data_IF_182820726656
#
_entry.id   IF_182820726656
#
_cell.length_a   1.000
_cell.length_b   1.000
_cell.length_c   1.000
_cell.angle_alpha   90.00
_cell.angle_beta   90.00
_cell.angle_gamma   90.00
#
_symmetry.space_group_name_H-M   'P 1'
#
loop_
_entity.id
_entity.type
_entity.pdbx_description
1 polymer ?
#
# COMPACT_ATOMS: atom_id res chain seq x y z
N UNK A 1 18.07 -13.15 -1.21
CA UNK A 1 16.86 -12.50 -2.15
C UNK A 1 15.85 -13.29 -2.32
N UNK A 2 14.52 -13.50 -1.87
CA UNK A 2 13.49 -14.10 -2.81
C UNK A 2 13.21 -14.40 -4.00
N UNK A 3 13.23 -15.08 -4.86
CA UNK A 3 13.24 -15.20 -6.37
C UNK A 3 11.68 -14.44 -6.93
N UNK A 4 12.52 -13.47 -7.66
CA UNK A 4 11.28 -12.47 -8.42
C UNK A 4 11.35 -10.85 -7.61
N UNK A 5 12.29 -10.72 -6.92
CA UNK A 5 12.67 -9.72 -6.06
C UNK A 5 13.70 -8.79 -7.04
N UNK A 6 13.98 -7.63 -6.86
CA UNK A 6 15.00 -6.98 -7.46
C UNK A 6 15.73 -6.17 -6.66
N UNK A 7 17.10 -5.83 -6.82
CA UNK A 7 17.80 -5.47 -5.62
C UNK A 7 17.60 -3.25 -5.42
N UNK A 8 16.39 -3.27 -6.08
CA UNK A 8 15.96 -2.08 -6.32
C UNK A 8 15.20 -1.41 -4.65
N UNK A 9 15.32 -0.23 -4.59
CA UNK A 9 14.73 0.11 -3.07
C UNK A 9 12.93 0.50 -3.19
N UNK A 10 12.52 0.20 -2.14
CA UNK A 10 11.37 0.95 -1.57
C UNK A 10 11.10 1.94 -0.78
N UNK A 11 10.73 2.89 -1.04
CA UNK A 11 11.12 4.55 -0.29
C UNK A 11 9.67 4.46 0.58
N UNK A 12 9.14 4.46 2.24
CA UNK A 12 8.36 5.27 2.86
C UNK A 12 8.46 6.26 3.29
N UNK A 13 7.69 7.34 2.68
CA UNK A 13 7.26 8.13 4.10
C UNK A 13 5.78 7.56 4.95
N UNK A 14 6.19 7.63 6.31
CA UNK A 14 5.06 7.32 7.09
C UNK A 14 4.10 8.04 7.79
N UNK A 15 3.07 8.44 7.08
CA UNK A 15 1.98 9.17 7.36
C UNK A 15 0.93 8.74 8.91
N UNK A 16 1.24 7.72 9.10
CA UNK A 16 1.20 6.98 10.52
C UNK A 16 1.30 5.47 10.54
N UNK A 17 2.42 4.74 11.57
CA UNK A 17 3.19 3.68 12.05
C UNK A 17 2.95 3.72 13.45
N UNK A 18 2.62 2.58 13.83
CA UNK A 18 2.62 2.14 15.76
C UNK A 18 4.26 2.56 15.66
N UNK A 19 4.31 2.69 17.26
CA UNK A 19 5.64 2.28 17.42
C UNK A 19 5.34 1.34 18.60
N UNK A 20 6.68 0.59 19.28
CA UNK A 20 6.48 -0.09 20.14
C UNK A 20 5.62 0.13 21.22
N UNK A 21 4.88 1.48 21.70
CA UNK A 21 4.14 1.90 22.47
C UNK A 21 2.48 2.36 21.92
N UNK A 22 2.09 1.70 21.21
CA UNK A 22 1.10 1.99 20.42
C UNK A 22 1.39 3.22 19.04
N UNK A 23 0.13 3.35 18.46
CA UNK A 23 0.16 4.07 17.26
C UNK A 23 -0.03 5.51 16.92
N UNK A 24 0.01 6.51 16.22
CA UNK A 24 0.05 8.06 16.40
C UNK A 24 0.39 8.52 14.97
N UNK A 25 -0.17 9.43 14.74
CA UNK A 25 -0.24 10.24 13.31
C UNK A 25 1.41 10.88 13.45
N UNK A 26 2.18 10.59 12.19
CA UNK A 26 3.90 11.63 12.44
C UNK A 26 3.51 13.27 12.20
N UNK A 27 3.54 13.69 12.68
CA UNK A 27 3.10 15.09 13.60
C UNK A 27 4.42 16.21 12.24
N UNK A 28 5.19 15.29 12.11
CA UNK A 28 6.13 16.06 11.16
C UNK A 28 6.08 16.01 9.62
N UNK A 29 5.31 15.38 9.13
CA UNK A 29 4.88 15.38 7.79
C UNK A 29 3.18 15.56 7.40
N UNK A 30 2.62 15.71 8.60
CA UNK A 30 1.11 16.15 8.63
C UNK A 30 0.37 17.39 8.85
N UNK A 31 0.28 18.60 8.48
CA UNK A 31 0.10 19.82 8.77
C UNK A 31 -1.65 19.88 8.87
N UNK A 32 -2.38 19.61 7.93
CA UNK A 32 -3.31 19.60 7.93
C UNK A 32 -4.69 18.91 8.66
N UNK A 33 -5.43 19.18 9.53
CA UNK A 33 -6.51 19.09 10.94
C UNK A 33 -7.15 17.86 10.31
N UNK A 34 -7.59 18.33 9.33
CA UNK A 34 -8.48 16.97 8.64
C UNK A 34 -8.34 15.89 8.22
N UNK A 35 -6.91 15.92 7.79
CA UNK A 35 -6.01 14.52 7.58
C UNK A 35 -5.56 13.96 8.48
N UNK A 36 -5.14 14.57 9.60
CA UNK A 36 -4.83 14.12 11.11
C UNK A 36 -6.22 13.90 11.65
N UNK A 37 -7.40 14.19 11.52
CA UNK A 37 -8.47 13.45 12.22
C UNK A 37 -8.62 11.89 11.21
N UNK A 38 -8.59 12.11 10.09
CA UNK A 38 -9.26 11.02 9.30
C UNK A 38 -7.91 9.56 9.94
N UNK A 39 -6.40 9.77 9.74
CA UNK A 39 -5.69 9.12 9.98
C UNK A 39 -5.97 8.52 11.74
N UNK A 40 -6.55 9.03 12.54
CA UNK A 40 -6.86 9.00 14.00
C UNK A 40 -7.25 7.98 14.33
N UNK A 41 -8.35 7.42 12.96
CA UNK A 41 -9.14 6.69 12.91
C UNK A 41 -8.61 5.38 13.73
N UNK A 42 -9.28 4.37 14.60
CA UNK A 42 -8.75 3.47 15.03
C UNK A 42 -8.66 2.45 13.76
N UNK A 43 -9.72 2.16 13.26
CA UNK A 43 -9.66 1.43 12.21
C UNK A 43 -8.48 1.63 10.48
N UNK A 44 -7.61 2.70 10.88
CA UNK A 44 -6.39 2.85 10.40
C UNK A 44 -5.59 1.89 11.00
N UNK A 45 -4.59 1.23 10.29
CA UNK A 45 -3.52 1.15 10.87
C UNK A 45 -2.25 1.32 10.85
N UNK A 46 -2.06 1.72 9.64
CA UNK A 46 -0.92 2.24 8.66
C UNK A 46 -1.44 3.13 7.39
N UNK A 47 -0.97 4.26 7.32
CA UNK A 47 -0.95 4.90 5.93
C UNK A 47 0.68 5.41 5.68
N UNK A 48 0.97 5.30 4.42
CA UNK A 48 2.23 5.70 4.32
C UNK A 48 2.05 6.28 2.43
N UNK A 49 3.17 7.20 2.20
CA UNK A 49 3.39 7.35 0.48
C UNK A 49 4.57 6.53 0.33
N UNK A 50 4.25 5.66 -0.81
CA UNK A 50 5.16 4.48 -1.01
C UNK A 50 6.02 5.35 -3.03
N UNK A 51 7.34 5.14 -2.55
CA UNK A 51 7.80 5.18 -3.76
C UNK A 51 8.72 4.02 -4.04
N UNK A 52 8.73 3.48 -5.33
CA UNK A 52 9.07 1.59 -6.07
C UNK A 52 9.96 2.97 -6.97
N UNK A 53 11.02 2.40 -7.06
CA UNK A 53 12.58 2.77 -7.74
C UNK A 53 12.17 2.18 -9.38
N UNK A 54 12.54 2.91 -10.26
CA UNK A 54 12.50 2.53 -11.59
C UNK A 54 13.40 1.09 -11.99
N UNK A 55 12.95 -0.41 -12.12
CA UNK A 55 13.32 -1.71 -12.16
C UNK A 55 13.03 -2.48 -11.28
N UNK A 56 11.68 -2.14 -10.21
CA UNK A 56 11.27 -2.55 -8.73
C UNK A 56 10.47 -3.59 -9.35
N UNK A 57 10.98 -5.09 -8.94
CA UNK A 57 10.33 -5.99 -9.15
C UNK A 57 9.65 -6.70 -7.55
N UNK A 58 8.59 -6.79 -7.27
CA UNK A 58 7.95 -7.96 -6.35
C UNK A 58 7.49 -8.75 -6.90
N UNK A 59 7.52 -9.96 -6.75
CA UNK A 59 7.51 -11.33 -7.12
C UNK A 59 6.51 -11.49 -6.20
N UNK A 60 5.91 -13.03 -6.85
CA UNK A 60 4.70 -13.60 -5.83
C UNK A 60 4.54 -13.44 -4.56
N UNK A 61 3.21 -13.14 -3.50
CA UNK A 61 3.78 -12.88 -2.03
C UNK A 61 2.04 -12.51 -1.43
N UNK A 62 2.12 -13.31 -0.69
CA UNK A 62 1.22 -12.20 0.27
C UNK A 62 1.75 -11.46 1.56
N UNK A 63 1.03 -10.55 1.97
CA UNK A 63 1.76 -9.12 3.46
C UNK A 63 1.20 -10.39 4.52
N UNK A 64 2.39 -9.92 5.38
CA UNK A 64 1.96 -10.33 6.33
C UNK A 64 1.03 -9.65 7.48
N UNK A 65 0.26 -10.20 8.56
CA UNK A 65 -0.09 -8.92 9.57
C UNK A 65 0.06 -8.08 9.97
N UNK A 66 -0.47 -7.15 9.77
CA UNK A 66 -0.09 -5.68 10.90
C UNK A 66 -0.32 -6.09 11.96
N UNK A 67 0.97 -5.73 12.80
CA UNK A 67 0.92 -5.56 14.30
C UNK A 67 -0.31 -6.65 14.90
N UNK A 68 -0.14 -7.82 14.29
CA UNK A 68 -0.80 -9.24 14.84
C UNK A 68 -2.37 -8.33 13.96
N UNK A 69 -2.64 -8.07 13.19
CA UNK A 69 -4.02 -8.02 12.81
C UNK A 69 -4.46 -8.28 11.28
N UNK A 70 -5.71 -8.16 11.02
CA UNK A 70 -6.08 -8.74 9.57
C UNK A 70 -6.33 -7.63 9.02
N UNK A 71 -5.95 -7.13 8.01
CA UNK A 71 -6.61 -5.75 7.30
C UNK A 71 -6.78 -5.92 5.74
N UNK A 72 -7.29 -4.66 5.46
CA UNK A 72 -6.98 -4.38 3.68
C UNK A 72 -6.31 -3.44 3.41
N UNK A 73 -6.09 -3.55 1.87
CA UNK A 73 -5.04 -1.86 1.72
C UNK A 73 -6.07 -1.17 0.62
N UNK A 74 -6.11 0.11 0.92
CA UNK A 74 -6.75 0.90 -0.02
C UNK A 74 -5.30 1.54 -0.50
N UNK A 75 -5.40 1.28 -1.85
CA UNK A 75 -4.05 1.45 -2.69
C UNK A 75 -4.25 2.40 -3.67
N UNK A 76 -3.82 3.65 -3.59
CA UNK A 76 -4.39 4.96 -4.50
C UNK A 76 -2.78 5.09 -5.58
N UNK A 77 -2.96 4.47 -6.58
CA UNK A 77 -1.77 4.75 -7.51
C UNK A 77 -1.77 6.87 -7.67
N UNK A 78 -0.56 7.35 -7.53
CA UNK A 78 -0.33 9.03 -7.09
C UNK A 78 0.45 9.62 -8.37
N UNK A 79 1.41 8.16 -8.70
CA UNK A 79 2.06 8.93 -10.13
C UNK A 79 2.24 7.36 -10.45
N UNK A 80 2.09 6.90 -11.80
CA UNK A 80 2.06 5.88 -12.88
C UNK A 80 3.33 6.49 -14.41
N UNK A 81 4.46 5.90 -14.24
CA UNK A 81 4.70 6.54 -15.41
C UNK A 81 4.24 6.21 -16.81
N UNK A 82 3.99 4.65 -16.45
CA UNK A 82 3.50 4.12 -17.95
C UNK A 82 3.28 2.78 -17.71
N UNK A 83 2.67 2.16 -18.77
CA UNK A 83 1.94 0.58 -19.13
C UNK A 83 3.09 -0.62 -18.39
N UNK A 84 4.14 0.05 -18.47
CA UNK A 84 5.19 -0.73 -17.81
C UNK A 84 5.05 -0.98 -16.13
N UNK A 85 4.02 -0.66 -15.88
CA UNK A 85 3.70 -0.24 -14.16
C UNK A 85 2.73 -1.15 -14.15
N UNK A 86 2.73 -2.30 -13.30
CA UNK A 86 1.41 -3.09 -13.19
C UNK A 86 1.67 -3.97 -12.09
N UNK A 87 0.70 -4.42 -11.60
CA UNK A 87 0.68 -5.96 -10.60
C UNK A 87 -0.19 -7.03 -11.04
N UNK A 88 0.19 -8.17 -10.76
CA UNK A 88 -0.64 -9.25 -11.15
C UNK A 88 -0.96 -9.61 -9.76
N UNK A 89 -2.70 -9.91 -9.41
CA UNK A 89 -3.71 -9.88 -8.45
C UNK A 89 -4.12 -10.89 -8.84
N UNK A 90 -3.79 -11.79 -8.31
CA UNK A 90 -4.71 -13.57 -8.43
C UNK A 90 -4.41 -13.75 -9.66
N UNK A 91 -3.29 -13.88 -10.05
CA UNK A 91 -3.28 -14.46 -11.46
C UNK A 91 -4.01 -13.29 -12.54
N UNK A 92 -3.99 -12.43 -12.27
CA UNK A 92 -4.84 -11.33 -13.16
C UNK A 92 -4.10 -10.02 -13.23
N UNK A 93 -3.60 -9.66 -14.38
CA UNK A 93 -2.95 -8.65 -14.89
C UNK A 93 -3.88 -7.01 -14.52
N UNK A 94 -2.97 -6.35 -13.41
CA UNK A 94 -3.90 -4.92 -13.71
C UNK A 94 -2.94 -3.56 -13.21
N UNK A 95 -3.60 -2.90 -14.50
CA UNK A 95 -2.26 -1.59 -15.17
C UNK A 95 -2.99 -0.79 -14.25
N UNK A 96 -2.06 -0.01 -13.45
CA UNK A 96 -2.63 1.03 -12.32
C UNK A 96 -2.83 2.07 -13.51
N UNK A 97 -3.85 2.83 -12.62
CA UNK A 97 -4.71 4.62 -13.30
C UNK A 97 -4.31 5.40 -12.03
N UNK A 98 -3.61 6.46 -12.05
CA UNK A 98 -3.61 7.39 -11.65
C UNK A 98 -4.86 8.01 -10.88
N UNK A 99 -4.80 8.48 -9.38
CA UNK A 99 -6.07 8.80 -8.84
C UNK A 99 -6.77 7.74 -8.21
N UNK A 100 -7.29 6.22 -8.96
CA UNK A 100 -8.49 5.45 -8.97
C UNK A 100 -7.99 4.76 -7.36
N UNK A 101 -8.56 4.72 -6.36
CA UNK A 101 -8.64 4.00 -5.40
C UNK A 101 -9.05 2.65 -5.27
N UNK A 102 -8.06 1.16 -4.72
CA UNK A 102 -8.72 0.13 -5.31
C UNK A 102 -7.99 -0.32 -3.59
N UNK A 103 -9.19 -1.51 -3.45
CA UNK A 103 -9.24 -2.24 -2.02
C UNK A 103 -8.51 -3.68 -2.51
N UNK A 104 -7.74 -3.59 -1.70
CA UNK A 104 -7.47 -5.23 -1.68
C UNK A 104 -7.02 -6.07 -0.62
N UNK A 105 -7.51 -7.06 -0.88
CA UNK A 105 -7.08 -8.09 0.79
C UNK A 105 -6.03 -8.95 0.32
N UNK A 106 -4.82 -8.00 0.66
CA UNK A 106 -3.07 -8.25 0.70
C UNK A 106 -2.56 -9.59 1.41
N UNK A 107 -3.18 -10.35 2.39
CA UNK A 107 -2.77 -10.92 2.81
C UNK A 107 -3.55 -12.48 2.67
N UNK A 108 -4.46 -12.71 1.83
CA UNK A 108 -5.11 -13.65 1.39
C UNK A 108 -4.76 -13.86 0.17
N UNK A 109 -4.63 -13.07 -0.86
CA UNK A 109 -4.14 -13.48 -2.36
C UNK A 109 -2.56 -12.93 -2.52
N UNK A 110 -2.40 -14.43 -3.73
CA UNK A 110 -1.12 -13.91 -3.80
C UNK A 110 -1.27 -12.70 -4.89
N UNK A 111 0.04 -11.63 -5.12
CA UNK A 111 0.27 -10.53 -5.76
C UNK A 111 1.40 -10.27 -5.82
N UNK A 112 1.51 -9.73 -7.07
CA UNK A 112 2.96 -9.32 -7.77
C UNK A 112 2.71 -7.99 -8.23
N UNK A 113 4.10 -6.95 -7.99
CA UNK A 113 4.13 -5.36 -8.62
C UNK A 113 5.43 -5.27 -8.96
N UNK A 114 5.77 -4.54 -10.31
CA UNK A 114 6.51 -4.03 -11.05
C UNK A 114 6.69 -2.91 -11.73
N UNK A 115 7.79 -2.46 -11.79
CA UNK A 115 8.11 -0.65 -12.49
C UNK A 115 8.93 -0.94 -13.18
N UNK A 116 8.76 -1.99 -14.28
CA UNK A 116 9.52 -1.83 -15.19
C UNK A 116 9.84 -0.48 -16.10
N UNK A 117 9.32 0.86 -15.79
CA UNK A 117 9.67 2.12 -16.77
C UNK A 117 11.14 2.62 -16.23
N UNK A 118 10.36 3.88 -16.82
CA UNK A 118 12.19 4.49 -16.87
C UNK A 118 12.37 5.28 -15.60
N UNK A 119 11.20 5.32 -14.73
CA UNK A 119 10.75 6.53 -13.95
C UNK A 119 10.42 5.71 -12.97
N UNK A 120 10.55 6.48 -11.91
CA UNK A 120 9.97 5.98 -10.12
C UNK A 120 8.46 6.29 -10.10
N UNK A 121 7.78 5.32 -9.64
CA UNK A 121 6.37 4.99 -9.55
C UNK A 121 5.64 5.27 -7.57
N UNK A 122 4.54 6.03 -7.61
CA UNK A 122 4.40 6.43 -6.45
C UNK A 122 2.88 6.05 -6.13
N UNK A 123 2.97 5.61 -4.65
CA UNK A 123 1.47 5.37 -4.41
C UNK A 123 0.98 5.95 -2.75
N UNK A 124 -0.24 6.18 -2.72
CA UNK A 124 -1.09 5.86 -1.35
C UNK A 124 -1.09 4.53 -0.88
N UNK A 125 -0.76 3.80 0.03
CA UNK A 125 -1.19 3.12 0.91
C UNK A 125 -1.93 3.21 2.20
N UNK A 126 -2.96 2.91 2.25
CA UNK A 126 -3.99 2.95 3.87
C UNK A 126 -4.19 1.93 3.85
N UNK A 127 -3.88 0.83 5.49
CA UNK A 127 -4.12 -0.05 5.74
C UNK A 127 -5.52 -0.26 6.88
N UNK A 128 -6.26 -0.07 6.29
CA UNK A 128 -7.82 -0.98 7.00
C UNK A 128 -8.32 -1.95 8.11
N UNK A 129 -8.10 -2.21 8.81
CA UNK A 129 -8.21 -3.46 9.75
C UNK A 129 -9.62 -3.90 9.59
N UNK A 130 -9.32 -5.30 9.12
CA UNK A 130 -10.78 -5.70 8.97
C UNK A 130 -11.37 -6.81 10.05
N UNK A 131 -12.89 -5.82 10.26
CA UNK A 131 -13.35 -6.21 11.16
C UNK A 131 -14.76 -7.16 10.76
N UNK A 132 -15.11 -8.08 11.26
CA UNK A 132 -15.77 -9.66 11.10
C UNK A 132 -17.17 -8.59 10.96
N UNK A 133 -18.04 -7.99 11.03
CA UNK A 133 -19.16 -7.24 10.26
C UNK A 133 -19.54 -5.59 9.49
N UNK A 134 -18.11 -5.41 8.82
CA UNK A 134 -18.48 -4.32 8.78
C UNK A 134 -17.61 -3.40 7.31
N UNK A 135 -17.17 -4.62 6.54
CA UNK A 135 -16.88 -4.05 4.99
C UNK A 135 -17.89 -3.54 4.65
N UNK A 136 -17.84 -2.12 4.38
CA UNK A 136 -18.87 -1.69 3.46
C UNK A 136 -17.76 -1.57 2.19
N UNK A 137 -16.89 -1.78 2.25
CA UNK A 137 -15.50 -1.44 1.18
C UNK A 137 -15.67 -2.88 0.15
N UNK A 138 -15.65 -2.10 -1.30
CA UNK A 138 -15.52 -2.88 -2.47
C UNK A 138 -14.07 -3.47 -2.98
N UNK A 139 -13.49 -5.15 -2.67
CA UNK A 139 -12.58 -5.65 -3.06
C UNK A 139 -12.99 -5.52 -4.20
N UNK A 140 -11.32 -5.76 -4.94
CA UNK A 140 -10.84 -6.00 -6.56
C UNK A 140 -11.09 -7.84 -6.28
#
# INVERSE_FOLDING_TARGET
TAVGYSNKDIYFCWLKAQNKNGGGVRQSVIEDQRAKDILNQDEILVASIALFESGTKLGPHKDPPVYGKAYRRIQIPLYIPSDECYMIWDKKKIIWREGEPQVYDVMDYVHEGYNLSDDDMMFLFVDIEKRNDNSNLQEV
#
